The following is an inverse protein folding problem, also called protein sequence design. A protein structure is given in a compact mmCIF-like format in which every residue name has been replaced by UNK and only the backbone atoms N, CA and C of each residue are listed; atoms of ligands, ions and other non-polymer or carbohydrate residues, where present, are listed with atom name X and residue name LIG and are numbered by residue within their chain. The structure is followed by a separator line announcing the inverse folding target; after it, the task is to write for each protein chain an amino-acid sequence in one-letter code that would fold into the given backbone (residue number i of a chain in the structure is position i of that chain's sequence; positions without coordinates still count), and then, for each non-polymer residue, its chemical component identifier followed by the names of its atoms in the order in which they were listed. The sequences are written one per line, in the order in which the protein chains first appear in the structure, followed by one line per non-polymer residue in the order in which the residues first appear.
data_IF_061644856759
#
_entry.id   IF_061644856759
#
_cell.length_a   1.000
_cell.length_b   1.000
_cell.length_c   1.000
_cell.angle_alpha   90.00
_cell.angle_beta   90.00
_cell.angle_gamma   90.00
#
_symmetry.space_group_name_H-M   'P 1'
#
loop_
_entity.id
_entity.type
_entity.pdbx_description
1 polymer ?
#
# COMPACT_ATOMS: atom_id res chain seq x y z
N UNK A 1 0.81 18.47 12.47
CA UNK A 1 1.06 19.22 11.58
C UNK A 1 2.67 19.72 11.85
N UNK A 2 3.83 18.73 11.25
CA UNK A 2 5.29 19.18 11.42
C UNK A 2 6.06 20.18 10.54
N UNK A 3 6.40 21.31 10.35
CA UNK A 3 6.87 22.07 10.01
C UNK A 3 8.25 22.35 10.62
N UNK A 4 9.34 22.36 9.52
CA UNK A 4 10.23 22.16 9.62
C UNK A 4 11.72 23.84 9.21
N UNK A 5 11.45 25.48 9.55
CA UNK A 5 11.86 26.44 9.87
C UNK A 5 12.89 26.57 11.22
N UNK A 6 13.99 27.03 11.60
CA UNK A 6 14.84 27.74 12.11
C UNK A 6 14.77 28.19 13.43
N UNK A 7 15.55 27.88 14.49
CA UNK A 7 15.19 28.27 15.97
C UNK A 7 17.26 27.74 16.31
N UNK A 8 18.39 28.82 16.22
CA UNK A 8 20.04 28.59 16.48
C UNK A 8 19.98 27.72 18.24
N UNK A 9 19.74 26.80 18.19
CA UNK A 9 20.22 25.99 19.51
C UNK A 9 20.49 24.26 18.90
N UNK A 10 21.61 23.73 18.76
CA UNK A 10 22.16 22.71 18.11
C UNK A 10 21.32 21.46 18.58
N UNK A 11 20.58 21.01 18.05
CA UNK A 11 19.69 19.42 18.29
C UNK A 11 21.22 18.38 17.64
N UNK A 12 22.32 17.66 18.09
CA UNK A 12 22.83 16.87 17.61
C UNK A 12 22.80 15.36 17.48
N UNK A 13 23.41 14.70 16.69
CA UNK A 13 23.28 13.76 16.32
C UNK A 13 24.81 13.13 16.42
N UNK A 14 24.59 12.10 17.41
CA UNK A 14 25.95 11.22 17.67
C UNK A 14 26.09 10.32 16.08
N UNK A 15 27.43 10.51 15.53
CA UNK A 15 27.72 9.23 14.39
C UNK A 15 28.93 8.57 14.84
N UNK A 16 29.06 7.49 14.16
CA UNK A 16 30.00 6.58 14.37
C UNK A 16 30.90 6.45 12.95
N UNK A 17 32.04 6.53 12.87
CA UNK A 17 32.99 6.34 11.49
C UNK A 17 31.92 5.12 11.10
N UNK A 18 32.00 4.73 9.45
CA UNK A 18 31.79 3.76 8.76
C UNK A 18 32.74 3.52 8.40
N UNK A 19 34.08 3.71 8.03
CA UNK A 19 35.26 2.99 7.46
C UNK A 19 35.18 1.93 6.50
N UNK A 20 36.05 1.41 6.95
CA UNK A 20 36.61 0.06 5.38
C UNK A 20 35.55 -0.44 5.11
N UNK A 21 34.81 -0.75 3.82
CA UNK A 21 33.50 -1.49 4.05
C UNK A 21 34.02 -1.81 2.32
N UNK A 22 34.22 -3.30 1.95
CA UNK A 22 34.27 -4.12 0.99
C UNK A 22 35.68 -3.39 -0.01
N UNK A 23 35.91 -3.25 0.95
CA UNK A 23 37.44 -2.51 0.34
C UNK A 23 37.49 -1.27 0.51
N UNK A 24 36.04 -0.30 0.47
CA UNK A 24 36.76 0.99 0.23
C UNK A 24 36.37 1.75 1.47
N UNK A 25 37.31 2.27 1.29
CA UNK A 25 36.99 3.72 2.52
C UNK A 25 36.13 4.52 2.52
N UNK A 26 35.68 5.08 3.52
CA UNK A 26 34.58 5.98 3.13
C UNK A 26 34.82 7.37 3.96
N UNK A 27 36.30 7.22 4.44
CA UNK A 27 36.76 8.56 5.17
C UNK A 27 35.94 9.29 6.67
N UNK A 28 35.44 10.69 6.04
CA UNK A 28 34.90 11.01 7.21
C UNK A 28 33.19 10.83 7.34
N UNK A 29 32.83 9.61 6.62
CA UNK A 29 31.56 9.08 6.68
C UNK A 29 30.87 8.59 7.90
N UNK A 30 30.02 9.00 8.47
CA UNK A 30 29.12 8.50 9.56
C UNK A 30 28.03 7.84 9.55
N UNK A 31 28.08 6.98 10.53
CA UNK A 31 26.42 6.62 10.53
C UNK A 31 25.90 6.68 12.09
N UNK A 32 24.54 6.74 11.74
CA UNK A 32 23.41 7.14 13.13
C UNK A 32 24.14 6.27 14.08
N UNK A 33 24.64 6.70 14.66
CA UNK A 33 24.94 5.73 16.34
C UNK A 33 23.19 6.31 17.38
N UNK A 34 22.83 7.83 17.78
CA UNK A 34 22.11 8.29 18.56
C UNK A 34 21.56 9.86 18.27
N UNK A 35 20.37 9.75 18.42
CA UNK A 35 19.58 11.63 18.15
C UNK A 35 18.96 11.44 19.63
N UNK A 36 19.20 13.47 19.90
CA UNK A 36 18.63 13.73 21.12
C UNK A 36 17.47 14.18 20.84
N UNK A 37 16.64 13.14 21.30
CA UNK A 37 15.07 13.04 21.06
C UNK A 37 14.80 13.72 21.98
N UNK A 38 15.27 13.97 23.57
CA UNK A 38 14.61 14.92 24.39
C UNK A 38 14.68 16.39 24.41
N UNK A 39 15.97 17.18 23.76
CA UNK A 39 16.24 18.30 23.24
C UNK A 39 14.87 18.38 21.93
N UNK A 40 15.03 17.33 21.33
CA UNK A 40 14.26 17.62 20.15
C UNK A 40 12.56 17.88 20.35
N UNK A 41 11.96 17.05 21.55
CA UNK A 41 10.89 17.09 21.90
C UNK A 41 10.62 18.50 22.53
N UNK A 42 11.36 18.99 23.62
CA UNK A 42 11.17 20.27 24.17
C UNK A 42 11.23 21.16 23.34
N UNK A 43 11.79 21.33 22.38
CA UNK A 43 11.84 22.57 21.24
C UNK A 43 10.11 22.40 20.12
N UNK A 44 10.23 20.84 20.04
CA UNK A 44 8.64 20.75 19.25
C UNK A 44 7.50 21.34 20.02
N UNK A 45 7.40 21.04 21.42
CA UNK A 45 6.48 20.96 22.46
C UNK A 45 6.45 22.32 22.73
N UNK A 46 7.65 23.01 22.72
CA UNK A 46 7.52 24.91 23.03
C UNK A 46 7.21 25.37 21.10
N UNK A 47 6.40 24.95 20.31
CA UNK A 47 6.07 25.08 19.08
C UNK A 47 7.31 25.81 18.66
N UNK A 48 8.48 25.35 18.60
CA UNK A 48 9.47 25.75 17.83
C UNK A 48 9.52 24.24 17.23
N UNK A 49 10.24 24.82 15.80
CA UNK A 49 10.73 24.32 14.57
C UNK A 49 12.17 23.81 14.37
N UNK A 50 12.41 22.30 14.29
CA UNK A 50 13.72 21.84 14.44
C UNK A 50 14.12 21.14 13.20
N UNK A 51 15.82 22.24 12.90
CA UNK A 51 16.66 22.00 11.38
C UNK A 51 17.46 20.84 12.41
N UNK A 52 17.58 20.03 11.38
CA UNK A 52 18.49 19.12 11.71
C UNK A 52 19.78 19.06 10.08
N UNK A 53 20.70 19.19 10.32
CA UNK A 53 21.93 18.74 9.76
C UNK A 53 22.17 17.56 9.29
N UNK A 54 22.82 17.13 8.11
CA UNK A 54 23.02 15.74 7.41
C UNK A 54 24.88 15.88 8.20
N UNK A 55 25.41 16.70 8.77
CA UNK A 55 26.25 16.19 9.84
C UNK A 55 26.36 16.26 11.24
N UNK A 56 27.10 15.67 12.00
CA UNK A 56 26.75 14.79 13.17
C UNK A 56 28.22 14.86 13.91
N UNK A 57 28.44 14.27 15.24
CA UNK A 57 29.34 14.35 15.87
C UNK A 57 29.96 12.82 16.33
N UNK A 58 31.65 12.35 16.18
CA UNK A 58 31.59 11.68 16.94
C UNK A 58 31.68 11.30 18.14
N UNK A 59 32.22 10.54 19.33
CA UNK A 59 32.50 10.55 20.53
C UNK A 59 34.03 11.38 20.71
N UNK A 60 34.42 11.20 20.19
CA UNK A 60 36.02 11.86 20.03
C UNK A 60 35.98 13.21 19.72
N UNK A 61 34.95 13.75 18.65
CA UNK A 61 34.28 14.97 18.48
C UNK A 61 34.57 15.21 17.44
N UNK A 62 34.78 14.60 16.37
CA UNK A 62 35.32 14.43 14.56
C UNK A 62 33.21 14.90 14.09
N UNK A 63 33.33 16.06 13.17
CA UNK A 63 32.19 16.27 12.66
C UNK A 63 32.43 15.32 11.34
N UNK A 64 31.53 14.60 11.25
CA UNK A 64 31.31 12.89 10.20
C UNK A 64 30.07 13.47 9.48
N UNK A 65 29.61 13.32 7.94
CA UNK A 65 28.89 13.67 7.30
C UNK A 65 28.12 12.08 7.29
N UNK A 66 27.08 12.27 7.21
CA UNK A 66 25.88 11.20 7.15
C UNK A 66 24.89 11.50 5.90
N UNK A 67 24.53 10.27 5.55
CA UNK A 67 23.19 10.15 4.67
C UNK A 67 21.71 11.19 5.23
N UNK A 68 21.68 11.96 4.49
CA UNK A 68 19.83 12.48 4.67
C UNK A 68 19.03 11.84 5.12
N UNK A 69 18.46 10.85 4.40
CA UNK A 69 17.44 9.89 4.70
C UNK A 69 17.70 8.84 5.49
N UNK A 70 19.00 8.68 5.98
CA UNK A 70 19.37 8.06 7.61
C UNK A 70 19.09 8.94 8.95
N UNK A 71 19.52 9.83 8.70
CA UNK A 71 19.23 10.98 9.77
C UNK A 71 17.94 11.47 9.76
N UNK A 72 16.87 11.63 8.80
CA UNK A 72 15.74 11.69 8.67
C UNK A 72 14.84 10.58 9.70
N UNK A 73 15.09 9.09 8.92
CA UNK A 73 14.32 8.09 9.32
C UNK A 73 15.18 7.83 11.00
N UNK A 74 16.37 7.98 11.38
CA UNK A 74 16.50 7.98 12.83
C UNK A 74 15.79 8.72 13.36
N UNK A 75 15.44 10.14 13.04
CA UNK A 75 14.52 11.21 13.80
C UNK A 75 13.24 11.09 13.66
N UNK A 76 12.81 10.27 12.64
CA UNK A 76 11.13 10.06 12.51
C UNK A 76 10.99 9.17 13.53
N UNK A 77 11.56 8.03 13.34
CA UNK A 77 11.53 6.66 14.45
C UNK A 77 11.82 7.45 16.01
N UNK A 78 12.90 7.62 16.55
CA UNK A 78 13.01 8.41 17.12
C UNK A 78 12.32 9.16 18.16
N UNK A 79 11.46 10.17 17.74
CA UNK A 79 10.31 10.78 17.57
C UNK A 79 8.92 9.98 18.12
N UNK A 80 8.83 9.27 17.48
CA UNK A 80 7.77 8.94 17.08
C UNK A 80 6.73 9.71 16.29
N UNK A 81 7.37 9.93 14.98
CA UNK A 81 6.28 10.72 14.26
C UNK A 81 5.25 9.89 13.42
N UNK A 82 4.09 10.51 13.30
CA UNK A 82 3.09 10.20 12.34
C UNK A 82 3.39 10.11 11.16
N UNK A 83 4.12 11.11 10.62
CA UNK A 83 4.55 11.28 9.06
C UNK A 83 5.96 11.29 9.02
N UNK A 84 6.87 11.28 8.15
CA UNK A 84 7.37 11.42 7.24
C UNK A 84 7.14 11.99 5.96
N UNK A 85 8.12 13.05 5.59
CA UNK A 85 7.94 13.45 3.92
C UNK A 85 9.02 13.59 3.55
N UNK A 86 9.35 12.98 2.20
CA UNK A 86 10.90 13.20 1.30
C UNK A 86 10.44 13.72 0.25
N UNK A 87 11.69 14.80 0.48
CA UNK A 87 11.45 15.20 -1.33
C UNK A 87 12.37 15.32 -1.98
N UNK A 88 12.18 14.85 -3.83
CA UNK A 88 12.88 13.56 -4.13
C UNK A 88 12.78 13.90 -5.75
N UNK A 89 13.88 13.98 -6.55
CA UNK A 89 14.22 14.15 -7.88
C UNK A 89 13.01 13.61 -8.94
N UNK A 90 12.35 14.05 -9.41
CA UNK A 90 11.07 12.93 -9.77
C UNK A 90 9.93 11.90 -9.38
N UNK A 91 9.20 11.74 -10.05
CA UNK A 91 8.15 10.55 -9.42
C UNK A 91 8.48 9.17 -9.52
N UNK A 92 7.68 8.76 -8.53
CA UNK A 92 7.80 6.92 -8.51
C UNK A 92 6.55 6.46 -9.68
N UNK A 93 6.80 5.96 -10.47
CA UNK A 93 6.15 5.57 -11.92
C UNK A 93 5.84 3.97 -11.76
N UNK A 94 4.83 3.44 -12.05
CA UNK A 94 4.92 1.95 -12.54
C UNK A 94 5.69 1.32 -13.44
N UNK A 95 5.18 -0.16 -13.94
CA UNK A 95 5.95 -0.55 -15.12
C UNK A 95 5.35 -0.24 -16.38
N UNK A 96 4.35 0.73 -16.15
CA UNK A 96 3.56 1.59 -17.49
C UNK A 96 3.56 2.91 -17.57
N UNK A 97 4.69 3.85 -16.51
CA UNK A 97 4.75 4.90 -17.30
C UNK A 97 4.00 6.04 -15.84
N UNK A 98 2.88 5.26 -14.83
CA UNK A 98 1.99 5.86 -14.52
C UNK A 98 2.69 6.24 -13.18
N UNK A 99 2.44 6.92 -12.30
CA UNK A 99 2.68 7.87 -11.14
C UNK A 99 1.66 7.01 -10.10
N UNK A 100 2.78 6.22 -9.19
CA UNK A 100 2.08 5.11 -7.98
C UNK A 100 1.83 6.10 -6.86
N UNK A 101 0.18 6.73 -6.82
CA UNK A 101 0.01 7.52 -6.03
C UNK A 101 -0.24 6.72 -4.17
N UNK A 102 0.10 5.63 -3.98
CA UNK A 102 -0.78 4.88 -2.65
C UNK A 102 0.06 3.83 -2.95
N UNK A 103 1.08 3.25 -2.17
CA UNK A 103 1.68 1.95 -2.04
C UNK A 103 0.66 1.35 -0.12
N UNK A 104 0.24 0.63 -0.15
CA UNK A 104 0.10 -0.63 1.28
C UNK A 104 1.72 -0.57 1.42
N UNK A 105 2.01 -0.93 2.74
CA UNK A 105 3.64 -1.33 2.97
C UNK A 105 3.72 -2.73 2.54
N UNK A 106 3.12 -3.59 2.64
CA UNK A 106 2.97 -4.96 1.53
C UNK A 106 3.69 -4.51 0.13
N UNK A 107 2.92 -3.78 -0.59
CA UNK A 107 2.70 -3.50 -1.64
C UNK A 107 4.23 -3.03 -2.01
N UNK A 108 4.55 -2.07 -1.51
CA UNK A 108 6.33 -1.61 -0.95
C UNK A 108 6.99 -2.53 -1.08
N UNK A 109 6.96 -3.49 0.20
CA UNK A 109 7.90 -4.08 0.14
C UNK A 109 8.26 -5.68 -1.05
N UNK A 110 7.16 -5.63 -2.07
CA UNK A 110 6.95 -6.26 -2.94
C UNK A 110 7.67 -5.98 -3.75
N UNK A 111 7.24 -4.49 -4.34
CA UNK A 111 8.12 -4.18 -5.70
C UNK A 111 9.30 -3.64 -5.11
N UNK A 112 9.65 -3.83 -3.68
CA UNK A 112 11.64 -3.48 -3.51
C UNK A 112 11.72 -5.14 -4.15
N UNK A 113 11.65 -6.21 -3.32
CA UNK A 113 11.74 -7.15 -3.37
C UNK A 113 11.84 -8.33 -4.95
N UNK A 114 11.39 -7.45 -5.74
CA UNK A 114 10.62 -7.73 -7.28
C UNK A 114 12.45 -7.26 -8.16
N UNK A 115 12.75 -6.74 -7.25
CA UNK A 115 14.00 -5.51 -7.70
C UNK A 115 15.57 -5.90 -6.81
N UNK A 116 15.06 -7.17 -6.13
CA UNK A 116 16.13 -6.92 -5.27
C UNK A 116 17.75 -7.44 -5.97
N UNK A 117 16.99 -8.27 -6.97
CA UNK A 117 18.18 -8.86 -7.92
C UNK A 117 18.81 -7.90 -8.75
N UNK A 118 17.99 -6.72 -8.33
CA UNK A 118 18.23 -5.71 -9.70
C UNK A 118 19.22 -4.63 -9.28
N UNK A 119 19.36 -4.14 -7.97
CA UNK A 119 20.20 -3.18 -7.14
C UNK A 119 20.11 -3.25 -5.73
N UNK A 120 21.32 -3.09 -5.31
CA UNK A 120 22.03 -3.17 -4.02
C UNK A 120 21.40 -2.85 -3.00
N UNK A 121 20.49 -1.98 -3.40
CA UNK A 121 19.71 -0.74 -1.99
C UNK A 121 18.47 -1.74 -1.99
N UNK A 122 17.66 -2.64 -2.90
CA UNK A 122 16.90 -3.56 -2.90
C UNK A 122 16.94 -4.95 -1.94
N UNK A 123 18.70 -5.42 -2.16
CA UNK A 123 18.99 -6.51 -1.64
C UNK A 123 19.79 -6.27 -0.20
N UNK A 124 19.50 -5.10 0.12
CA UNK A 124 20.39 -4.67 1.53
C UNK A 124 18.87 -4.46 2.24
N UNK A 125 17.93 -3.77 1.64
CA UNK A 125 16.70 -3.58 2.19
C UNK A 125 15.79 -4.76 2.80
N UNK A 126 16.00 -5.93 1.79
CA UNK A 126 15.85 -7.58 2.01
C UNK A 126 16.58 -7.97 3.32
N UNK A 127 17.35 -7.97 3.09
CA UNK A 127 18.55 -8.27 4.31
C UNK A 127 18.15 -7.76 5.68
N UNK A 128 17.86 -6.54 5.36
CA UNK A 128 17.50 -6.01 6.86
C UNK A 128 16.45 -6.08 7.38
N UNK A 129 14.92 -6.31 6.57
CA UNK A 129 13.69 -6.44 7.22
C UNK A 129 13.53 -8.18 7.18
N UNK A 130 14.52 -8.71 6.98
CA UNK A 130 14.50 -10.52 6.83
C UNK A 130 12.97 -11.08 5.74
N UNK A 131 13.73 -12.34 5.40
CA UNK A 131 12.39 -12.64 5.10
C UNK A 131 11.48 -13.35 6.46
N UNK A 132 10.33 -12.42 6.47
CA UNK A 132 9.19 -12.92 6.53
C UNK A 132 8.98 -13.77 5.19
N UNK A 133 8.54 -15.37 5.59
CA UNK A 133 8.05 -16.27 5.28
C UNK A 133 6.67 -15.69 4.45
N UNK A 134 6.67 -14.97 3.30
CA UNK A 134 5.63 -14.74 2.06
C UNK A 134 5.55 -16.37 1.27
N UNK A 135 5.29 -17.36 2.02
CA UNK A 135 5.09 -18.84 0.98
C UNK A 135 4.34 -18.61 0.12
N UNK A 136 3.92 -17.56 -0.63
CA UNK A 136 3.48 -17.34 -1.71
C UNK A 136 4.37 -17.41 -3.09
N UNK A 137 4.59 -17.88 -4.20
CA UNK A 137 4.85 -18.15 -5.12
C UNK A 137 6.30 -18.24 -6.17
N UNK A 138 6.90 -19.53 -5.33
CA UNK A 138 7.96 -20.52 -6.30
C UNK A 138 6.97 -21.27 -6.48
N UNK A 139 6.83 -22.14 -7.82
CA UNK A 139 5.99 -23.51 -8.23
C UNK A 139 6.57 -23.30 -9.51
N UNK A 140 7.64 -24.55 -9.53
CA UNK A 140 8.11 -25.14 -11.02
C UNK A 140 9.60 -25.15 -10.31
N UNK A 141 10.25 -26.80 -10.76
CA UNK A 141 9.81 -28.12 -10.27
C UNK A 141 10.19 -29.05 -9.10
N UNK A 142 9.72 -29.99 -9.16
CA UNK A 142 10.17 -31.25 -8.02
C UNK A 142 10.08 -31.58 -6.89
N UNK A 143 8.96 -32.35 -6.91
CA UNK A 143 8.73 -33.68 -5.71
C UNK A 143 9.43 -34.01 -4.67
N UNK A 144 8.92 -33.78 -3.50
CA UNK A 144 9.85 -34.29 -2.15
C UNK A 144 9.19 -33.91 -1.06
N UNK A 145 8.02 -34.54 -0.22
CA UNK A 145 6.91 -34.91 0.76
C UNK A 145 7.80 -34.41 1.92
N UNK A 146 7.44 -33.77 2.76
CA UNK A 146 7.45 -34.07 4.25
C UNK A 146 6.32 -32.85 4.96
N UNK A 147 5.65 -33.53 5.70
CA UNK A 147 4.33 -32.86 6.40
C UNK A 147 4.90 -32.05 7.50
N UNK A 148 4.35 -31.02 7.57
CA UNK A 148 4.46 -30.51 9.37
C UNK A 148 3.49 -30.02 9.78
N UNK A 149 2.55 -30.29 10.82
CA UNK A 149 2.01 -30.45 11.77
C UNK A 149 1.57 -28.32 12.08
N UNK A 150 0.53 -28.06 11.97
CA UNK A 150 -0.36 -26.92 12.35
C UNK A 150 -0.16 -27.34 14.23
N UNK A 151 0.33 -25.97 14.85
CA UNK A 151 -0.82 -25.73 16.08
C UNK A 151 -1.04 -24.13 16.17
N UNK A 152 -2.18 -23.64 16.27
CA UNK A 152 -2.11 -22.64 16.58
C UNK A 152 -2.08 -21.72 18.00
N UNK A 153 -1.04 -20.58 18.33
CA UNK A 153 -1.46 -19.54 18.99
C UNK A 153 -1.66 -18.16 18.40
N UNK A 154 -2.60 -17.73 18.58
CA UNK A 154 -3.22 -16.03 18.43
C UNK A 154 -1.74 -15.24 18.86
N UNK A 155 -1.22 -14.54 18.25
CA UNK A 155 -0.01 -13.34 18.52
C UNK A 155 -0.24 -12.02 19.04
N UNK A 156 -1.52 -11.69 20.16
CA UNK A 156 -1.08 -10.60 20.30
C UNK A 156 0.12 -10.16 21.03
N UNK A 157 0.85 -9.55 20.46
CA UNK A 157 2.79 -9.33 20.31
C UNK A 157 2.62 -8.28 19.37
N UNK A 158 2.55 -6.51 20.72
CA UNK A 158 3.87 -5.52 19.66
C UNK A 158 5.04 -6.37 19.47
N UNK A 159 5.12 -6.92 18.35
CA UNK A 159 6.67 -7.12 18.10
C UNK A 159 7.55 -5.74 17.78
N UNK A 160 7.76 -5.44 19.07
CA UNK A 160 9.02 -4.34 19.00
C UNK A 160 10.16 -4.99 18.04
N UNK A 161 10.14 -4.39 16.84
CA UNK A 161 11.12 -5.43 15.97
C UNK A 161 12.50 -4.75 16.55
N UNK A 162 13.44 -5.13 17.19
CA UNK A 162 14.67 -4.86 17.05
C UNK A 162 15.83 -4.83 16.32
N UNK A 163 15.94 -3.97 15.46
CA UNK A 163 17.01 -4.44 14.79
C UNK A 163 18.54 -3.40 14.61
N UNK A 164 19.21 -4.21 14.49
CA UNK A 164 20.68 -3.93 14.90
C UNK A 164 21.24 -2.71 13.71
N UNK A 165 21.94 -1.99 13.65
CA UNK A 165 22.56 -1.24 12.83
C UNK A 165 22.02 -0.10 11.98
N UNK A 166 22.19 0.78 12.06
CA UNK A 166 21.82 2.06 11.11
C UNK A 166 20.84 1.89 10.63
N UNK A 167 19.57 1.94 11.54
CA UNK A 167 18.31 2.72 12.38
C UNK A 167 17.43 2.05 13.60
N UNK A 168 18.46 1.69 14.28
CA UNK A 168 17.69 1.33 15.70
C UNK A 168 18.59 1.85 17.06
N UNK A 169 17.05 1.99 17.79
CA UNK A 169 17.50 2.44 18.87
C UNK A 169 17.42 1.13 19.92
N UNK A 170 18.22 0.45 20.46
CA UNK A 170 18.47 -0.48 21.50
C UNK A 170 17.97 0.28 22.82
N UNK A 171 16.64 0.05 23.61
CA UNK A 171 17.02 0.09 24.93
C UNK A 171 17.46 -1.13 25.37
N UNK A 172 18.71 -0.90 25.88
CA UNK A 172 19.38 -1.61 26.47
C UNK A 172 19.41 -3.28 26.44
N UNK A 173 21.28 -3.35 26.86
CA UNK A 173 22.07 -4.55 27.03
C UNK A 173 22.02 -5.80 25.82
N UNK A 174 23.31 -5.36 25.10
CA UNK A 174 23.34 -6.93 24.51
C UNK A 174 24.83 -6.91 23.72
N UNK A 175 25.69 -7.43 24.01
CA UNK A 175 27.44 -7.83 23.54
C UNK A 175 27.05 -8.63 22.07
N UNK A 176 27.81 -8.11 21.24
CA UNK A 176 28.22 -8.63 20.07
C UNK A 176 27.29 -8.94 18.82
N UNK A 177 27.45 -8.76 17.72
CA UNK A 177 27.76 -9.77 16.42
C UNK A 177 27.27 -8.50 14.92
N UNK A 178 28.04 -8.82 14.37
CA UNK A 178 28.08 -7.96 13.21
C UNK A 178 27.31 -8.06 12.11
N UNK A 179 26.51 -7.53 11.67
CA UNK A 179 25.55 -7.79 10.27
C UNK A 179 25.62 -6.38 9.62
N UNK A 180 25.76 -5.65 8.60
CA UNK A 180 25.18 -4.68 8.16
C UNK A 180 24.37 -4.19 8.12
N UNK A 181 24.35 -2.77 8.81
CA UNK A 181 23.51 -1.71 8.61
C UNK A 181 23.10 -1.46 7.11
N UNK A 182 21.33 -1.15 6.79
CA UNK A 182 20.96 -0.38 6.01
C UNK A 182 21.48 0.77 6.07
N UNK A 183 22.13 1.29 4.93
CA UNK A 183 22.66 2.68 4.56
C UNK A 183 21.68 3.44 3.84
N UNK A 184 20.73 4.09 3.92
CA UNK A 184 19.82 4.57 2.91
C UNK A 184 20.30 5.72 2.18
N UNK A 185 20.56 5.08 1.06
CA UNK A 185 21.42 6.31 0.55
C UNK A 185 22.97 6.01 -0.23
N UNK A 186 23.06 5.09 -1.69
CA UNK A 186 24.83 5.27 -2.16
C UNK A 186 24.81 5.80 -3.45
N UNK A 187 25.87 5.80 -4.42
CA UNK A 187 25.98 5.86 -5.35
C UNK A 187 25.29 5.65 -6.94
N UNK A 188 23.71 5.01 -6.57
CA UNK A 188 23.30 4.99 -7.65
C UNK A 188 22.24 5.85 -8.55
N UNK A 189 23.40 7.23 -8.38
CA UNK A 189 23.03 8.24 -9.03
C UNK A 189 23.52 8.30 -10.73
N UNK A 190 24.26 7.14 -10.99
CA UNK A 190 24.46 6.77 -12.38
C UNK A 190 23.05 6.25 -13.43
N UNK A 191 22.22 5.64 -12.51
CA UNK A 191 20.67 4.72 -13.20
C UNK A 191 19.85 5.71 -13.36
N UNK A 192 19.43 6.18 -13.75
CA UNK A 192 18.53 7.03 -13.84
C UNK A 192 16.85 6.52 -14.00
N UNK A 193 17.18 4.99 -14.37
CA UNK A 193 16.39 4.17 -14.31
C UNK A 193 15.67 3.81 -13.54
N UNK A 194 16.51 3.41 -11.76
CA UNK A 194 16.02 2.76 -10.61
C UNK A 194 16.16 4.08 -10.14
N UNK A 195 15.98 5.45 -9.83
CA UNK A 195 17.03 6.38 -8.28
C UNK A 195 16.05 6.21 -7.61
N UNK A 196 14.33 5.70 -7.77
CA UNK A 196 13.56 5.71 -6.59
C UNK A 196 13.73 4.73 -5.59
N UNK A 197 14.43 3.93 -6.05
CA UNK A 197 14.16 2.35 -5.26
C UNK A 197 14.80 2.65 -3.98
N UNK A 198 15.56 3.77 -3.64
CA UNK A 198 16.69 4.08 -2.52
C UNK A 198 15.26 5.12 -1.22
N UNK A 199 14.91 5.35 -2.30
CA UNK A 199 13.78 6.24 -1.22
C UNK A 199 12.27 5.72 -1.31
N UNK A 200 12.02 4.23 -1.99
CA UNK A 200 11.16 3.84 -1.85
C UNK A 200 11.11 2.54 -0.56
N UNK A 201 12.39 1.83 -0.27
CA UNK A 201 12.98 1.07 0.64
C UNK A 201 13.20 1.78 2.20
N UNK A 202 13.56 3.60 1.94
CA UNK A 202 13.81 3.93 2.95
C UNK A 202 12.29 4.28 3.85
N UNK A 203 11.19 4.76 2.63
CA UNK A 203 9.71 4.75 3.45
C UNK A 203 9.20 3.25 4.06
N UNK A 204 9.91 2.10 3.21
CA UNK A 204 8.89 0.86 3.41
C UNK A 204 9.78 0.68 4.84
N UNK A 205 10.65 0.69 4.73
CA UNK A 205 11.71 0.94 6.36
C UNK A 205 11.41 1.48 7.63
N UNK A 206 11.11 2.67 7.06
CA UNK A 206 10.53 3.74 8.12
C UNK A 206 8.69 3.37 9.02
N UNK A 207 8.06 3.18 7.93
CA UNK A 207 6.95 2.36 8.01
C UNK A 207 7.32 1.17 8.59
N UNK A 208 7.61 0.37 8.83
CA UNK A 208 7.94 -1.23 9.22
C UNK A 208 8.81 -0.67 10.57
N UNK A 209 9.19 0.48 11.02
CA UNK A 209 9.81 0.73 12.24
C UNK A 209 8.26 1.50 12.69
N UNK A 210 7.56 1.68 12.36
CA UNK A 210 6.41 2.64 12.91
C UNK A 210 5.88 4.06 13.09
N UNK A 211 6.48 4.56 12.18
CA UNK A 211 5.64 5.47 11.63
C UNK A 211 4.47 5.31 10.72
N UNK A 212 3.28 5.80 10.76
CA UNK A 212 2.21 5.40 10.05
C UNK A 212 2.80 5.29 8.17
N UNK A 213 2.96 6.94 7.97
CA UNK A 213 3.15 7.17 5.94
C UNK A 213 4.13 8.05 6.16
N UNK A 214 4.78 7.83 5.28
CA UNK A 214 6.06 8.95 4.69
C UNK A 214 5.39 8.74 3.16
N UNK A 215 5.37 10.27 2.89
CA UNK A 215 4.95 10.76 1.58
C UNK A 215 6.34 11.24 0.45
N UNK A 216 6.55 10.26 -0.45
CA UNK A 216 7.61 10.78 -1.53
C UNK A 216 7.07 11.70 -2.53
N UNK A 217 7.96 13.10 -2.34
CA UNK A 217 7.18 13.99 -3.44
C UNK A 217 8.65 14.76 -4.24
N UNK A 218 7.80 14.34 -4.99
CA UNK A 218 8.74 15.44 -6.85
C UNK A 218 9.17 17.09 -5.96
N UNK A 219 10.02 17.29 -5.66
CA UNK A 219 10.85 18.84 -5.47
C UNK A 219 10.89 19.32 -6.60
N UNK A 220 10.62 18.91 -7.96
CA UNK A 220 10.55 19.78 -8.82
C UNK A 220 9.17 20.60 -9.51
N UNK A 221 8.32 20.04 -8.34
CA UNK A 221 7.09 20.18 -8.76
C UNK A 221 7.03 21.64 -7.80
N UNK A 222 6.35 22.92 -8.47
CA UNK A 222 6.27 24.00 -7.67
C UNK A 222 5.22 23.61 -6.64
N UNK A 223 5.38 24.36 -5.14
CA UNK A 223 4.49 24.11 -4.08
C UNK A 223 4.26 22.57 -4.16
N UNK A 224 4.59 21.57 -4.23
CA UNK A 224 4.43 19.85 -4.00
C UNK A 224 4.03 19.36 -2.81
N UNK A 225 4.57 19.90 -1.69
CA UNK A 225 4.52 19.85 -0.36
C UNK A 225 3.16 20.63 0.32
N UNK A 226 2.49 21.65 -0.34
CA UNK A 226 0.66 22.66 -0.47
C UNK A 226 0.05 21.57 -0.83
N UNK A 227 0.61 21.05 -1.92
CA UNK A 227 -0.63 20.33 -2.86
C UNK A 227 -0.65 18.68 -2.31
N UNK A 228 0.16 18.26 -2.05
CA UNK A 228 0.18 17.03 -1.03
C UNK A 228 -0.57 17.26 -0.14
N UNK A 229 -0.36 18.62 0.86
CA UNK A 229 -0.82 18.28 2.06
C UNK A 229 -2.46 18.88 2.21
N UNK A 230 -3.34 19.37 1.30
CA UNK A 230 -4.46 19.89 1.08
C UNK A 230 -4.95 19.78 -0.19
N UNK A 231 -4.44 19.15 -1.19
CA UNK A 231 -5.21 18.23 -1.80
C UNK A 231 -5.68 16.38 -1.81
N UNK A 232 -6.87 16.51 -1.96
CA UNK A 232 -7.25 14.77 -1.23
C UNK A 232 -6.79 13.72 -2.23
N UNK A 233 -6.01 13.82 -3.31
CA UNK A 233 -5.11 12.93 -3.63
C UNK A 233 -3.65 12.77 -3.71
N UNK A 234 -3.39 14.25 -3.30
CA UNK A 234 -1.82 14.59 -2.99
C UNK A 234 -1.17 14.81 -4.69
N UNK A 235 -0.14 14.93 -5.08
CA UNK A 235 0.54 15.04 -5.93
C UNK A 235 2.35 13.74 -5.71
N UNK A 236 2.50 13.40 -4.42
CA UNK A 236 3.31 12.08 -4.43
C UNK A 236 3.09 10.90 -4.66
N UNK A 237 3.70 10.04 -3.85
CA UNK A 237 3.79 8.98 -3.76
C UNK A 237 3.50 8.60 -1.79
N UNK A 238 2.78 7.91 -1.75
CA UNK A 238 2.16 8.05 -0.64
C UNK A 238 2.82 5.94 0.24
N UNK A 239 3.61 5.89 0.77
CA UNK A 239 3.67 4.53 1.52
C UNK A 239 2.67 4.90 3.15
N UNK A 240 1.94 4.13 3.31
CA UNK A 240 1.24 3.88 4.53
C UNK A 240 1.34 2.06 5.04
N UNK A 241 1.53 2.32 6.62
CA UNK A 241 1.61 0.72 7.17
C UNK A 241 0.04 0.83 7.65
N UNK A 242 -0.83 1.74 8.26
CA UNK A 242 -2.11 2.00 8.61
C UNK A 242 -3.45 1.58 7.25
N UNK A 243 -4.20 1.27 7.53
CA UNK A 243 -5.16 0.90 6.78
C UNK A 243 -5.64 2.72 6.29
N UNK A 244 -5.04 3.08 5.31
CA UNK A 244 -5.46 4.32 4.23
C UNK A 244 -6.42 3.92 3.11
N UNK A 245 -6.13 3.13 2.61
CA UNK A 245 -7.60 2.42 1.44
C UNK A 245 -7.50 0.92 2.31
N UNK A 246 -8.90 0.67 1.60
CA UNK A 246 -9.35 -0.72 2.27
C UNK A 246 -10.61 -1.12 1.50
N UNK A 247 -11.15 -2.34 1.03
CA UNK A 247 -11.90 -2.72 0.14
C UNK A 247 -12.46 -3.95 1.21
N UNK A 248 -14.08 -3.60 1.36
CA UNK A 248 -14.84 -4.49 2.50
C UNK A 248 -16.13 -4.21 1.91
N UNK A 249 -16.87 -4.85 2.84
CA UNK A 249 -18.25 -4.86 2.46
C UNK A 249 -19.13 -3.43 2.82
N UNK A 250 -19.58 -2.92 2.35
CA UNK A 250 -20.41 -1.85 2.23
C UNK A 250 -21.24 -1.98 4.17
N UNK A 251 -21.44 -0.64 4.68
CA UNK A 251 -21.96 -0.24 6.00
C UNK A 251 -23.17 0.50 5.72
N UNK A 252 -24.19 0.67 6.48
CA UNK A 252 -25.38 1.41 6.58
C UNK A 252 -25.09 3.21 6.35
N UNK A 253 -23.65 3.41 6.48
CA UNK A 253 -22.84 4.46 6.99
C UNK A 253 -22.51 4.92 5.66
N UNK A 254 -22.20 3.84 4.55
CA UNK A 254 -21.68 4.11 3.64
C UNK A 254 -22.71 4.63 2.65
N UNK A 255 -23.62 4.67 2.83
CA UNK A 255 -25.05 4.66 1.68
C UNK A 255 -25.03 6.28 1.00
N UNK A 256 -24.50 7.04 1.86
CA UNK A 256 -24.02 8.52 1.35
C UNK A 256 -23.50 8.33 0.16
N UNK A 257 -22.29 7.92 0.68
CA UNK A 257 -20.96 7.96 -0.56
C UNK A 257 -21.32 6.99 -1.29
N UNK A 258 -21.77 5.77 -1.72
CA UNK A 258 -21.87 5.09 -2.56
C UNK A 258 -23.29 5.52 -3.44
N UNK A 259 -23.92 6.65 -3.04
CA UNK A 259 -24.89 7.56 -3.37
C UNK A 259 -24.41 8.64 -4.40
N UNK A 260 -23.51 9.11 -4.03
CA UNK A 260 -22.04 10.23 -4.49
C UNK A 260 -21.43 9.65 -6.02
N UNK A 261 -21.51 8.05 -5.99
CA UNK A 261 -20.78 7.92 -6.62
C UNK A 261 -21.61 7.10 -7.99
N UNK A 262 -22.85 6.55 -7.70
CA UNK A 262 -23.44 6.12 -8.33
C UNK A 262 -24.64 6.94 -9.40
N UNK A 263 -25.15 7.52 -8.35
CA UNK A 263 -25.55 8.92 -9.16
C UNK A 263 -25.68 9.48 -10.67
N UNK A 264 -24.53 10.38 -10.63
CA UNK A 264 -23.85 10.50 -12.46
C UNK A 264 -24.12 9.65 -13.23
N UNK A 265 -23.89 8.10 -12.42
CA UNK A 265 -23.98 7.24 -13.60
C UNK A 265 -25.62 6.61 -14.29
N UNK A 266 -26.44 6.72 -12.88
CA UNK A 266 -27.80 6.40 -13.00
C UNK A 266 -28.40 7.50 -13.92
N UNK A 267 -27.72 8.90 -13.98
CA UNK A 267 -28.44 9.65 -14.89
C UNK A 267 -27.93 10.00 -16.59
N UNK A 268 -26.67 9.40 -16.31
CA UNK A 268 -25.69 9.48 -18.05
C UNK A 268 -26.40 7.89 -18.18
N UNK A 269 -27.60 6.72 -17.75
CA UNK A 269 -27.77 5.98 -18.23
C UNK A 269 -26.96 4.62 -18.58
N UNK A 270 -25.29 5.05 -17.90
CA UNK A 270 -24.49 4.05 -17.41
C UNK A 270 -25.05 2.60 -16.66
N UNK A 271 -26.14 3.28 -15.24
CA UNK A 271 -26.43 2.29 -14.27
C UNK A 271 -27.64 2.63 -14.71
N UNK A 272 -28.25 1.25 -14.14
CA UNK A 272 -29.66 1.50 -13.79
C UNK A 272 -30.04 2.15 -12.42
N UNK A 273 -31.23 3.53 -12.66
CA UNK A 273 -31.31 4.10 -11.51
C UNK A 273 -31.92 3.71 -10.51
N UNK A 274 -31.90 3.47 -9.56
CA UNK A 274 -32.30 3.09 -7.98
C UNK A 274 -32.50 4.13 -6.85
N UNK A 275 -33.60 3.93 -6.42
CA UNK A 275 -33.93 4.51 -5.11
C UNK A 275 -33.41 4.31 -3.81
N UNK A 276 -33.37 5.53 -2.69
CA UNK A 276 -32.47 5.30 -1.82
C UNK A 276 -32.80 3.79 -0.88
N UNK A 277 -33.80 3.73 -1.14
CA UNK A 277 -34.91 2.03 -0.16
C UNK A 277 -34.32 1.31 -0.84
N UNK A 278 -34.17 1.14 -2.57
CA UNK A 278 -33.74 -0.53 -3.15
C UNK A 278 -32.34 -0.26 -2.52
N UNK A 279 -31.21 0.91 -2.77
CA UNK A 279 -30.12 1.04 -2.45
C UNK A 279 -29.68 0.47 -1.01
N UNK A 280 -30.57 0.56 -0.26
CA UNK A 280 -30.40 0.25 1.38
C UNK A 280 -30.88 -1.43 1.71
N UNK A 281 -32.23 -1.80 0.61
CA UNK A 281 -31.90 -2.84 0.50
C UNK A 281 -31.18 -3.82 0.20
N UNK A 282 -30.60 -3.43 -0.90
CA UNK A 282 -29.29 -3.79 -1.52
C UNK A 282 -27.69 -4.05 -1.09
N UNK A 283 -27.84 -3.31 0.50
CA UNK A 283 -26.53 -2.52 0.75
C UNK A 283 -25.63 -4.00 1.26
N UNK A 284 -26.22 -4.98 1.64
CA UNK A 284 -25.80 -6.22 2.08
C UNK A 284 -24.60 -6.64 0.73
N UNK A 285 -25.30 -7.10 -0.33
CA UNK A 285 -24.25 -6.99 -1.55
C UNK A 285 -23.42 -6.02 -2.55
N UNK A 286 -23.32 -5.26 -1.45
CA UNK A 286 -22.10 -3.81 -2.21
C UNK A 286 -20.87 -4.17 -1.05
N UNK A 287 -19.83 -4.30 -1.95
CA UNK A 287 -18.38 -4.18 -1.05
C UNK A 287 -18.06 -2.67 -2.03
N UNK A 288 -17.64 -1.66 -1.50
CA UNK A 288 -16.94 -0.50 -1.67
C UNK A 288 -15.24 -0.62 -1.03
N UNK A 289 -14.85 0.63 -1.55
CA UNK A 289 -13.23 1.26 -1.64
C UNK A 289 -13.61 2.46 -0.61
N UNK A 290 -12.80 2.10 0.33
CA UNK A 290 -12.75 3.22 1.58
C UNK A 290 -11.46 3.77 1.78
N UNK A 291 -11.29 5.04 1.02
CA UNK A 291 -10.55 6.05 1.95
C UNK A 291 -10.37 6.92 2.06
N UNK A 292 -9.36 7.26 3.45
CA UNK A 292 -9.57 7.82 4.85
C UNK A 292 -11.25 8.16 5.37
N UNK A 293 -11.67 7.67 5.20
CA UNK A 293 -13.37 7.42 5.83
C UNK A 293 -14.09 7.78 4.52
N UNK A 294 -13.98 7.89 3.28
CA UNK A 294 -14.74 8.35 2.16
C UNK A 294 -14.70 6.62 1.34
N UNK A 295 -16.19 6.77 0.96
CA UNK A 295 -16.12 5.66 -0.35
C UNK A 295 -15.35 6.62 -1.54
N UNK A 296 -14.61 5.91 -2.35
CA UNK A 296 -14.10 6.19 -3.63
C UNK A 296 -14.11 5.15 -4.69
N UNK A 297 -14.63 3.80 -4.38
CA UNK A 297 -15.09 3.04 -5.01
C UNK A 297 -16.38 2.21 -4.80
N UNK A 298 -17.14 1.11 -5.39
CA UNK A 298 -18.04 0.64 -5.00
C UNK A 298 -18.64 -0.57 -6.27
N UNK A 299 -18.86 -1.63 -5.71
CA UNK A 299 -19.49 -2.53 -6.86
C UNK A 299 -20.28 -3.50 -5.95
N UNK A 300 -21.28 -4.30 -6.58
CA UNK A 300 -22.19 -4.88 -5.87
C UNK A 300 -21.99 -6.54 -6.61
N UNK A 301 -21.92 -7.79 -5.23
CA UNK A 301 -21.90 -9.19 -5.86
C UNK A 301 -23.20 -9.86 -5.48
N UNK A 302 -24.16 -10.22 -6.31
CA UNK A 302 -25.77 -10.60 -6.24
C UNK A 302 -25.44 -12.09 -6.65
N UNK A 303 -25.63 -13.05 -5.66
CA UNK A 303 -25.47 -14.80 -6.17
C UNK A 303 -26.43 -14.98 -5.89
N UNK A 304 -26.40 -16.34 -6.69
CA UNK A 304 -27.23 -17.15 -7.43
C UNK A 304 -26.96 -18.34 -7.21
N UNK A 305 -27.55 -19.11 -6.07
CA UNK A 305 -27.06 -20.68 -5.52
C UNK A 305 -27.58 -21.71 -6.54
N UNK A 306 -28.59 -21.72 -7.10
CA UNK A 306 -29.10 -22.99 -7.79
C UNK A 306 -28.57 -22.71 -8.88
N UNK A 307 -27.81 -22.02 -9.38
CA UNK A 307 -27.15 -22.21 -10.76
C UNK A 307 -25.80 -22.12 -10.80
N UNK A 308 -25.22 -21.74 -8.98
CA UNK A 308 -23.81 -21.19 -8.68
C UNK A 308 -22.82 -20.26 -9.49
N UNK A 309 -24.00 -19.40 -9.89
CA UNK A 309 -23.44 -17.63 -10.13
C UNK A 309 -23.71 -16.57 -9.45
N UNK A 310 -22.65 -15.78 -10.09
CA UNK A 310 -22.96 -14.15 -9.42
C UNK A 310 -23.04 -13.22 -10.36
N UNK A 311 -24.16 -12.34 -10.17
CA UNK A 311 -24.14 -11.05 -10.96
C UNK A 311 -23.33 -9.84 -10.39
N UNK A 312 -21.96 -9.34 -11.03
CA UNK A 312 -21.55 -8.26 -10.78
C UNK A 312 -22.09 -6.93 -11.02
N UNK A 313 -22.55 -6.10 -10.57
CA UNK A 313 -23.88 -5.36 -11.08
C UNK A 313 -23.18 -3.50 -9.75
N UNK A 314 -23.26 -2.94 -10.75
CA UNK A 314 -22.84 -1.14 -9.89
C UNK A 314 -21.70 -0.87 -9.60
N UNK A 315 -20.74 -1.59 -10.76
CA UNK A 315 -19.14 -1.11 -10.65
C UNK A 315 -19.08 0.78 -10.93
N UNK A 316 -18.54 0.79 -9.96
CA UNK A 316 -18.14 2.51 -10.29
C UNK A 316 -17.07 3.16 -9.39
N UNK A 317 -16.73 4.22 -10.05
CA UNK A 317 -14.84 4.35 -9.37
C UNK A 317 -15.49 5.97 -9.45
N UNK A 318 -15.20 6.42 -8.63
CA UNK A 318 -15.26 8.23 -8.41
C UNK A 318 -14.09 8.82 -9.54
N UNK A 319 -15.14 9.57 -10.05
CA UNK A 319 -13.79 10.39 -11.55
C UNK A 319 -12.51 10.56 -11.07
N UNK A 320 -12.42 11.06 -10.38
CA UNK A 320 -10.93 11.45 -10.00
C UNK A 320 -9.90 10.13 -9.27
N UNK A 321 -10.29 9.35 -9.00
CA UNK A 321 -9.69 8.05 -8.36
C UNK A 321 -9.78 7.29 -9.78
N UNK A 322 -10.09 7.34 -11.35
CA UNK A 322 -10.27 6.49 -12.10
C UNK A 322 -8.85 6.22 -13.01
N UNK A 323 -8.48 5.48 -13.25
CA UNK A 323 -7.21 5.07 -13.70
C UNK A 323 -6.03 4.38 -13.02
N UNK A 324 -6.61 4.60 -11.44
CA UNK A 324 -6.20 3.97 -10.80
C UNK A 324 -5.91 2.29 -9.73
N UNK A 325 -6.39 1.76 -10.89
CA UNK A 325 -6.65 0.03 -10.56
C UNK A 325 -7.87 -0.09 -9.57
N UNK A 326 -8.37 0.75 -9.20
CA UNK A 326 -9.71 0.54 -8.51
C UNK A 326 -10.81 -0.32 -9.13
N UNK A 327 -10.91 -0.39 -10.42
CA UNK A 327 -11.84 -0.92 -10.71
C UNK A 327 -11.69 -2.49 -10.90
N UNK A 328 -9.66 -3.02 -10.41
CA UNK A 328 -9.06 -3.91 -10.75
C UNK A 328 -9.47 -4.46 -9.21
N UNK A 329 -9.08 -3.63 -8.25
CA UNK A 329 -9.25 -4.24 -6.77
C UNK A 329 -10.71 -4.43 -6.26
N UNK A 330 -11.76 -3.87 -7.02
CA UNK A 330 -13.01 -4.07 -6.62
C UNK A 330 -13.30 -5.70 -7.69
N UNK A 331 -13.01 -5.95 -8.52
CA UNK A 331 -13.60 -7.07 -9.27
C UNK A 331 -12.48 -8.36 -8.55
N UNK A 332 -11.03 -8.28 -7.99
CA UNK A 332 -10.76 -9.27 -7.67
C UNK A 332 -11.21 -8.98 -5.77
N UNK A 333 -11.67 -8.37 -5.57
CA UNK A 333 -12.08 -8.82 -4.23
C UNK A 333 -13.24 -9.51 -4.44
N UNK A 334 -14.73 -8.90 -5.71
CA UNK A 334 -15.41 -10.04 -5.78
C UNK A 334 -15.60 -11.34 -6.46
N UNK A 335 -14.72 -11.32 -7.40
CA UNK A 335 -13.89 -12.74 -7.66
C UNK A 335 -13.69 -13.71 -6.95
N UNK A 336 -12.83 -12.84 -5.59
CA UNK A 336 -12.60 -13.94 -4.36
C UNK A 336 -13.74 -14.41 -3.32
N UNK A 337 -14.44 -13.08 -3.08
CA UNK A 337 -15.87 -13.66 -2.31
C UNK A 337 -16.49 -14.73 -3.17
N UNK A 338 -17.09 -14.58 -4.44
CA UNK A 338 -17.97 -15.49 -5.61
C UNK A 338 -17.54 -17.06 -5.06
N UNK A 339 -16.08 -16.79 -5.58
CA UNK A 339 -15.25 -18.34 -5.40
C UNK A 339 -15.76 -19.04 -3.94
N UNK A 340 -15.28 -18.19 -2.61
CA UNK A 340 -15.66 -18.72 -1.40
C UNK A 340 -17.25 -18.87 -1.23
N UNK A 341 -17.85 -18.26 -1.81
CA UNK A 341 -19.63 -18.71 -1.70
C UNK A 341 -19.82 -19.67 -2.26
N UNK A 342 -18.96 -20.56 -3.42
CA UNK A 342 -19.17 -21.42 -3.74
C UNK A 342 -19.52 -21.17 -5.34
N UNK A 343 -19.44 -20.17 -5.41
CA UNK A 343 -19.88 -19.53 -7.35
C UNK A 343 -18.69 -20.27 -8.15
N UNK A 344 -19.35 -20.59 -9.60
CA UNK A 344 -18.58 -21.49 -10.15
C UNK A 344 -18.73 -20.22 -11.58
N UNK A 345 -19.46 -19.45 -11.66
CA UNK A 345 -19.08 -18.17 -13.06
C UNK A 345 -19.64 -17.37 -11.92
N UNK A 346 -19.20 -16.05 -12.95
CA UNK A 346 -19.73 -14.33 -12.68
C UNK A 346 -20.78 -13.98 -13.34
N UNK A 347 -21.38 -13.09 -13.89
CA UNK A 347 -21.91 -12.48 -14.97
C UNK A 347 -22.58 -11.06 -14.71
N UNK A 348 -22.50 -10.46 -15.93
CA UNK A 348 -22.41 -8.86 -15.83
C UNK A 348 -23.58 -8.49 -17.33
N UNK A 349 -23.75 -7.57 -16.94
CA UNK A 349 -25.13 -6.41 -17.88
C UNK A 349 -24.61 -5.21 -18.41
N UNK A 350 -23.78 -4.59 -19.26
CA UNK A 350 -23.30 -3.25 -19.68
C UNK A 350 -23.63 -3.30 -20.74
N UNK A 351 -23.88 -1.75 -21.17
CA UNK A 351 -24.41 -1.08 -22.19
C UNK A 351 -23.12 -0.15 -22.97
N UNK A 352 -21.78 0.05 -21.53
CA UNK A 352 -20.85 1.13 -22.72
C UNK A 352 -19.51 0.49 -22.27
N UNK A 353 -20.05 -0.49 -21.20
CA UNK A 353 -17.80 -0.75 -20.65
C UNK A 353 -17.56 -2.28 -20.42
N UNK A 354 -18.39 -2.97 -22.06
CA UNK A 354 -17.75 -4.24 -22.37
C UNK A 354 -16.04 -4.10 -22.05
N UNK A 355 -15.37 -3.66 -23.55
CA UNK A 355 -13.75 -4.08 -23.42
C UNK A 355 -13.06 -3.99 -21.65
N UNK A 356 -13.51 -3.09 -20.89
CA UNK A 356 -13.25 -3.45 -19.85
C UNK A 356 -12.90 -4.51 -18.74
N UNK A 357 -14.27 -5.40 -19.39
CA UNK A 357 -14.59 -6.80 -18.92
C UNK A 357 -13.94 -7.74 -19.61
N UNK A 358 -14.40 -7.83 -21.02
CA UNK A 358 -13.04 -8.24 -22.26
C UNK A 358 -11.70 -8.55 -21.47
N UNK A 359 -11.36 -7.97 -21.42
CA UNK A 359 -9.57 -7.68 -20.96
C UNK A 359 -9.49 -8.33 -19.55
N UNK A 360 -10.21 -8.92 -18.90
CA UNK A 360 -10.61 -9.51 -17.50
C UNK A 360 -11.28 -10.85 -17.59
N UNK A 361 -11.45 -11.53 -18.84
CA UNK A 361 -11.61 -12.97 -19.15
C UNK A 361 -13.04 -12.99 -19.60
N UNK A 362 -14.00 -11.72 -19.30
CA UNK A 362 -15.35 -12.49 -19.23
C UNK A 362 -15.90 -12.12 -21.00
N UNK A 363 -16.26 -13.26 -20.96
CA UNK A 363 -16.89 -13.18 -23.06
C UNK A 363 -18.51 -12.81 -22.66
N UNK A 364 -18.75 -12.43 -23.68
CA UNK A 364 -20.04 -11.95 -24.36
C UNK A 364 -20.89 -13.56 -24.45
N UNK A 365 -22.11 -13.35 -23.96
CA UNK A 365 -22.86 -14.83 -23.93
C UNK A 365 -24.13 -14.43 -24.41
N UNK A 366 -25.13 -15.14 -24.33
CA UNK A 366 -26.57 -15.43 -24.92
C UNK A 366 -27.21 -15.16 -23.40
N UNK A 367 -28.55 -14.53 -23.40
CA UNK A 367 -29.34 -14.45 -22.92
C UNK A 367 -29.55 -15.52 -21.96
N UNK A 368 -29.91 -16.70 -22.46
CA UNK A 368 -30.26 -17.77 -21.73
C UNK A 368 -29.10 -18.34 -20.89
N UNK A 369 -28.43 -17.99 -20.87
CA UNK A 369 -26.98 -18.14 -19.66
C UNK A 369 -27.13 -17.75 -18.30
N UNK A 370 -28.20 -16.44 -18.52
CA UNK A 370 -28.68 -15.65 -17.25
C UNK A 370 -29.25 -16.59 -16.36
N UNK A 371 -29.46 -16.79 -15.14
CA UNK A 371 -30.50 -17.22 -14.34
C UNK A 371 -31.90 -16.68 -14.62
N UNK A 372 -32.62 -17.56 -14.68
CA UNK A 372 -34.28 -17.20 -14.65
C UNK A 372 -34.92 -16.03 -14.02
N UNK A 373 -34.47 -16.18 -12.53
CA UNK A 373 -35.34 -14.88 -11.69
C UNK A 373 -34.58 -13.67 -12.36
N UNK A 374 -33.61 -13.61 -12.50
CA UNK A 374 -32.86 -12.24 -13.25
C UNK A 374 -33.50 -12.20 -14.31
N UNK A 375 -33.35 -12.87 -15.44
CA UNK A 375 -34.30 -12.71 -16.66
C UNK A 375 -35.21 -12.11 -16.91
N UNK A 376 -36.34 -12.44 -15.87
CA UNK A 376 -37.67 -11.56 -15.84
C UNK A 376 -37.54 -10.04 -15.06
N UNK A 377 -36.12 -9.73 -14.39
CA UNK A 377 -36.53 -8.50 -14.11
C UNK A 377 -35.20 -7.54 -15.06
N UNK A 378 -34.74 -8.05 -15.98
CA UNK A 378 -33.96 -7.54 -17.19
C UNK A 378 -34.96 -6.60 -17.95
N UNK A 379 -34.15 -4.87 -17.84
CA UNK A 379 -34.97 -4.47 -18.63
C UNK A 379 -34.14 -3.98 -19.82
N UNK A 380 -35.01 -4.97 -20.79
CA UNK A 380 -34.58 -4.80 -22.10
C UNK A 380 -34.55 -3.69 -23.41
N UNK A 381 -35.10 -2.67 -23.22
CA UNK A 381 -35.36 -1.07 -23.46
C UNK A 381 -33.71 -0.69 -23.51
N UNK A 382 -33.15 -1.17 -22.42
CA UNK A 382 -31.38 -0.54 -22.49
C UNK A 382 -29.98 -1.30 -23.35
N UNK A 383 -31.18 -2.40 -23.94
CA UNK A 383 -30.07 -3.05 -25.05
C UNK A 383 -28.89 -3.46 -24.49
N UNK A 384 -28.81 -4.03 -23.31
CA UNK A 384 -27.63 -4.21 -22.46
C UNK A 384 -27.05 -5.82 -23.11
N UNK A 385 -25.89 -5.72 -23.29
CA UNK A 385 -25.09 -6.61 -23.84
C UNK A 385 -24.47 -7.88 -22.73
N UNK A 386 -24.51 -9.31 -22.85
CA UNK A 386 -24.73 -10.07 -21.21
C UNK A 386 -22.88 -10.43 -21.51
N UNK A 387 -22.10 -10.09 -20.33
CA UNK A 387 -20.97 -11.08 -20.15
C UNK A 387 -20.96 -12.24 -18.91
N UNK A 388 -19.88 -13.54 -18.72
CA UNK A 388 -19.76 -13.94 -18.44
C UNK A 388 -18.49 -14.68 -18.50
N UNK A 389 -17.90 -15.13 -17.03
CA UNK A 389 -16.58 -15.29 -16.45
C UNK A 389 -16.77 -16.74 -15.79
N UNK A 390 -15.78 -17.41 -16.20
CA UNK A 390 -15.46 -18.91 -14.95
C UNK A 390 -14.99 -18.73 -14.36
N UNK A 391 -15.15 -18.28 -12.43
CA UNK A 391 -14.32 -18.37 -11.95
C UNK A 391 -12.80 -19.25 -12.16
N UNK A 392 -12.34 -19.63 -11.12
CA UNK A 392 -11.07 -20.61 -11.22
C UNK A 392 -11.27 -21.17 -9.73
N UNK A 393 -11.02 -22.46 -9.45
CA UNK A 393 -10.88 -22.84 -8.38
C UNK A 393 -10.56 -22.43 -7.18
N UNK A 394 -10.70 -21.97 -6.10
CA UNK A 394 -10.62 -21.43 -4.77
C UNK A 394 -9.27 -22.63 -4.48
N UNK A 395 -8.07 -22.80 -5.06
CA UNK A 395 -7.04 -23.42 -4.35
C UNK A 395 -6.84 -23.47 -3.11
N UNK A 396 -6.92 -22.38 -2.51
CA UNK A 396 -6.33 -21.52 -1.07
C UNK A 396 -6.44 -22.54 -0.03
N UNK A 397 -7.61 -23.69 0.09
CA UNK A 397 -7.95 -24.86 1.18
C UNK A 397 -8.96 -24.23 2.02
N UNK A 398 -9.21 -22.72 2.45
CA UNK A 398 -10.14 -22.65 3.14
C UNK A 398 -11.64 -22.82 3.12
N UNK A 399 -11.81 -23.89 3.33
CA UNK A 399 -13.74 -24.08 3.40
C UNK A 399 -13.66 -23.20 4.62
N UNK A 400 -14.44 -21.98 4.49
CA UNK A 400 -15.99 -21.28 5.54
C UNK A 400 -16.75 -22.54 5.73
N UNK A 401 -16.80 -23.15 6.93
CA UNK A 401 -18.10 -23.48 7.16
C UNK A 401 -19.63 -23.28 7.00
N UNK A 402 -19.74 -23.63 6.16
CA UNK A 402 -21.33 -23.37 5.59
C UNK A 402 -22.23 -23.77 7.35
N UNK A 403 -22.58 -22.59 7.83
CA UNK A 403 -23.44 -22.33 9.15
C UNK A 403 -24.51 -21.37 8.89
N UNK A 404 -25.72 -21.58 8.01
CA UNK A 404 -26.95 -21.21 7.89
C UNK A 404 -27.80 -21.97 7.36
N UNK A 405 -28.92 -22.59 8.07
CA UNK A 405 -29.34 -23.43 7.70
C UNK A 405 -31.50 -22.57 8.27
#
# INVERSE_FOLDING_TARGET
MVTVVVGMMWVSVLLVRRGVVDGVDFGATGEVKKVDVTRMRERLDGGCIVVLSNLGYSSSGEVLNCNTYEVATACALAIGADKLICIIDGPILDESGHLIRFLTLEEADMLIRKRAKQSEIAAHYVKAVGDEDLTFLEHNESIGILASSLNGKALSGRHSATFHNGVGFDNGNGLWSGEQGFAIGGEERQSRLNGYLSELAAAAFVCKGGVQRVHLLDGTISGVLLLELFKRDGMGTMVASDLYEGTRMARVTDLAGIRQIIQPLEESGTLVRRTDEELLKALYAYVVVEREGQIIACAALFPFFEEKCGEVAAIAVSPECRGQGQGDKLLDFIERRASSLGLETLFLLTTRTADWFNRRGFSECSIQLIPEERRKKINLSRNSKYYTKKLLPDTSGISVNRAFS
#
